data_IF_581254913894
#
_entry.id   IF_581254913894
#
_cell.length_a   1.000
_cell.length_b   1.000
_cell.length_c   1.000
_cell.angle_alpha   90.00
_cell.angle_beta   90.00
_cell.angle_gamma   90.00
#
_symmetry.space_group_name_H-M   'P 1'
#
loop_
_entity.id
_entity.type
_entity.pdbx_description
1 polymer ?
#
# COMPACT_ATOMS: atom_id res chain seq x y z
N UNK A 1 17.00 6.32 24.96
CA UNK A 1 16.73 5.46 24.37
C UNK A 1 16.80 6.29 23.08
N UNK A 2 18.00 5.37 22.26
CA UNK A 2 18.18 5.31 20.57
C UNK A 2 16.73 5.50 19.91
N UNK A 3 16.45 6.41 19.06
CA UNK A 3 15.34 6.21 17.92
C UNK A 3 15.31 5.07 16.67
N UNK A 4 14.80 4.16 16.55
CA UNK A 4 14.92 3.20 15.72
C UNK A 4 15.57 4.22 14.32
N UNK A 5 16.24 3.80 13.36
CA UNK A 5 16.67 4.35 12.24
C UNK A 5 15.64 4.70 11.60
N UNK A 6 15.59 5.74 11.14
CA UNK A 6 14.26 5.73 9.59
C UNK A 6 14.70 4.99 8.40
N UNK A 7 13.55 4.96 7.77
CA UNK A 7 13.65 3.94 6.63
C UNK A 7 14.83 4.76 5.04
N UNK A 8 14.61 6.04 5.50
CA UNK A 8 15.03 7.18 4.29
C UNK A 8 17.22 6.93 4.90
N UNK A 9 17.18 6.48 5.93
CA UNK A 9 18.44 6.22 6.79
C UNK A 9 18.95 5.07 6.60
N UNK A 10 18.29 4.01 6.57
CA UNK A 10 18.34 2.44 6.22
C UNK A 10 18.74 2.80 4.69
N UNK A 11 17.83 2.91 3.90
CA UNK A 11 18.04 3.07 2.65
C UNK A 11 19.24 3.79 2.00
N UNK A 12 19.66 5.19 2.58
CA UNK A 12 20.89 5.65 1.96
C UNK A 12 21.58 5.01 2.51
N UNK A 13 22.53 4.46 3.89
CA UNK A 13 23.16 3.15 4.01
C UNK A 13 23.38 1.87 3.24
N UNK A 14 22.62 1.69 2.65
CA UNK A 14 22.74 0.40 2.02
C UNK A 14 22.85 0.82 0.76
N UNK A 15 22.06 1.75 0.24
CA UNK A 15 23.00 2.42 -1.36
C UNK A 15 24.55 2.53 -0.95
N UNK A 16 24.99 3.41 0.35
CA UNK A 16 26.45 3.65 0.34
C UNK A 16 27.19 2.25 0.54
N UNK A 17 26.77 1.19 0.95
CA UNK A 17 27.11 -0.10 1.13
C UNK A 17 27.55 -0.45 0.18
N UNK A 18 26.41 -1.36 -0.93
CA UNK A 18 26.28 -1.45 -2.37
C UNK A 18 25.40 -0.88 -3.21
N UNK A 19 26.51 0.18 -4.12
CA UNK A 19 25.69 0.62 -4.92
C UNK A 19 24.85 0.46 -5.86
N UNK A 20 25.14 -0.84 -6.37
CA UNK A 20 24.00 -1.33 -6.99
C UNK A 20 22.55 -1.51 -6.49
N UNK A 21 22.14 -1.35 -5.13
CA UNK A 21 20.71 -1.21 -5.29
C UNK A 21 20.33 0.20 -5.19
N UNK A 22 21.04 1.12 -5.90
CA UNK A 22 20.23 2.10 -6.18
C UNK A 22 19.83 1.34 -7.84
N UNK A 23 19.77 0.65 -8.29
CA UNK A 23 19.35 0.10 -9.81
C UNK A 23 18.06 -0.62 -9.40
N UNK A 24 17.78 -0.95 -8.07
CA UNK A 24 16.24 -1.53 -7.82
C UNK A 24 15.21 -0.20 -7.99
N UNK A 25 14.09 -0.54 -8.75
CA UNK A 25 12.87 0.47 -8.12
C UNK A 25 12.72 0.81 -6.76
N UNK A 26 12.38 2.08 -6.93
CA UNK A 26 12.29 2.66 -5.40
C UNK A 26 11.36 1.99 -4.27
N UNK A 27 10.52 1.59 -4.91
CA UNK A 27 9.15 0.68 -3.71
C UNK A 27 10.00 -0.36 -3.27
N UNK A 28 10.53 -1.18 -4.18
CA UNK A 28 10.96 -2.22 -4.02
C UNK A 28 12.02 -2.41 -2.94
N UNK A 29 12.83 -1.13 -2.93
CA UNK A 29 14.12 -1.43 -2.37
C UNK A 29 13.58 -0.67 -0.33
N UNK A 30 12.44 0.36 -0.89
CA UNK A 30 11.70 0.68 0.44
C UNK A 30 10.77 -0.53 1.16
N UNK A 31 10.42 -1.26 0.62
CA UNK A 31 9.50 -2.61 1.09
C UNK A 31 10.78 -3.09 2.10
N UNK A 32 11.90 -3.53 1.20
CA UNK A 32 12.85 -4.60 2.00
C UNK A 32 13.87 -4.03 3.43
N UNK A 33 14.19 -2.17 3.28
CA UNK A 33 14.25 -1.69 4.13
C UNK A 33 13.43 -1.46 5.50
N UNK A 34 11.66 -1.75 4.77
CA UNK A 34 11.26 -1.53 6.20
C UNK A 34 10.94 -3.03 6.65
N UNK A 35 11.13 -4.17 5.91
CA UNK A 35 11.11 -5.26 6.34
C UNK A 35 12.24 -5.25 7.06
N UNK A 36 13.49 -4.89 6.83
CA UNK A 36 14.75 -5.01 7.51
C UNK A 36 14.50 -4.49 8.98
N UNK A 37 13.57 -3.31 9.03
CA UNK A 37 13.21 -2.67 10.41
C UNK A 37 12.44 -3.05 11.29
N UNK A 38 12.11 -4.33 11.34
CA UNK A 38 10.64 -4.85 12.06
C UNK A 38 11.47 -5.84 13.84
N UNK A 39 11.00 -5.07 14.23
CA UNK A 39 11.59 -5.61 15.76
C UNK A 39 11.45 -7.30 15.95
N UNK A 40 12.74 -7.93 15.98
CA UNK A 40 13.13 -9.54 15.94
C UNK A 40 14.12 -9.45 15.78
N UNK A 41 15.39 -10.53 15.20
CA UNK A 41 16.36 -10.76 15.70
C UNK A 41 17.16 -10.23 14.11
N UNK A 42 17.26 -9.00 13.97
CA UNK A 42 17.09 -8.40 12.83
C UNK A 42 18.78 -7.79 12.92
N UNK A 43 19.47 -8.03 13.42
CA UNK A 43 20.80 -7.57 13.84
C UNK A 43 22.39 -7.21 12.95
N UNK A 44 22.21 -7.98 11.86
CA UNK A 44 23.28 -8.16 10.91
C UNK A 44 22.57 -8.71 9.17
N UNK A 45 21.06 -8.92 9.44
CA UNK A 45 20.48 -9.21 8.58
C UNK A 45 20.29 -8.33 7.22
N UNK A 46 19.63 -6.69 7.45
CA UNK A 46 19.48 -6.32 6.42
C UNK A 46 19.79 -5.95 5.22
N UNK A 47 21.81 -5.77 5.41
CA UNK A 47 22.65 -5.56 4.42
C UNK A 47 22.72 -6.89 3.37
N UNK A 48 22.78 -7.74 4.38
CA UNK A 48 22.93 -9.47 3.97
C UNK A 48 22.24 -9.71 2.69
N UNK A 49 20.50 -9.94 3.16
CA UNK A 49 19.40 -9.88 2.71
C UNK A 49 19.26 -9.27 1.58
N UNK A 50 19.93 -7.87 1.41
CA UNK A 50 19.69 -7.12 0.40
C UNK A 50 20.69 -7.30 -0.75
N UNK A 51 22.06 -8.21 -0.42
CA UNK A 51 23.24 -8.91 -0.74
C UNK A 51 22.75 -9.72 -1.36
N UNK A 52 22.20 -10.68 -0.85
CA UNK A 52 21.50 -11.72 -0.83
C UNK A 52 20.23 -11.37 -2.30
N UNK A 53 19.43 -11.33 -1.89
CA UNK A 53 18.47 -10.57 -2.65
C UNK A 53 18.81 -10.47 -4.19
N UNK A 54 19.98 -9.72 -4.32
CA UNK A 54 20.98 -9.06 -5.22
C UNK A 54 21.29 -10.36 -6.44
N UNK A 55 21.61 -11.31 -5.85
CA UNK A 55 22.50 -11.95 -6.18
C UNK A 55 21.11 -13.52 -7.00
N UNK A 56 20.45 -13.38 -5.87
CA UNK A 56 19.17 -13.78 -6.58
C UNK A 56 18.09 -13.76 -7.59
N UNK A 57 17.72 -12.19 -7.75
CA UNK A 57 17.66 -11.38 -8.84
C UNK A 57 18.30 -10.86 -9.10
N UNK A 58 18.82 -11.12 -10.46
CA UNK A 58 19.69 -10.42 -11.56
C UNK A 58 18.84 -10.02 -12.24
N UNK A 59 19.16 -8.71 -12.51
CA UNK A 59 18.86 -7.47 -12.93
C UNK A 59 17.07 -7.45 -13.48
N UNK A 60 16.24 -7.49 -12.19
CA UNK A 60 14.68 -8.04 -12.60
C UNK A 60 14.07 -7.31 -13.70
N UNK A 61 13.72 -8.32 -14.26
CA UNK A 61 12.92 -8.13 -16.17
C UNK A 61 11.94 -7.64 -15.08
N UNK A 62 11.18 -6.64 -15.82
CA UNK A 62 10.17 -6.10 -15.83
C UNK A 62 9.19 -7.47 -15.28
N UNK A 63 8.91 -8.34 -15.78
CA UNK A 63 7.75 -9.68 -15.68
C UNK A 63 8.39 -10.14 -14.56
N UNK A 64 9.46 -10.06 -13.73
CA UNK A 64 9.50 -10.76 -11.91
C UNK A 64 8.74 -9.71 -10.88
N UNK A 65 9.17 -8.45 -11.58
CA UNK A 65 8.00 -7.29 -10.10
C UNK A 65 7.12 -7.81 -9.12
N UNK A 66 6.22 -7.92 -10.48
CA UNK A 66 4.59 -7.95 -9.05
C UNK A 66 4.82 -9.31 -8.46
N UNK A 67 5.52 -10.62 -8.87
CA UNK A 67 5.77 -11.73 -8.06
C UNK A 67 6.85 -11.21 -6.61
N UNK A 68 7.41 -10.75 -6.95
CA UNK A 68 8.21 -10.03 -5.94
C UNK A 68 7.57 -9.15 -4.74
N UNK A 69 7.17 -8.41 -5.43
CA UNK A 69 5.88 -7.38 -4.68
C UNK A 69 5.20 -7.98 -3.81
N UNK A 70 4.64 -8.98 -4.21
CA UNK A 70 3.08 -9.62 -3.83
C UNK A 70 3.62 -10.82 -2.65
N UNK A 71 4.88 -11.32 -2.96
CA UNK A 71 5.62 -11.80 -1.90
C UNK A 71 6.00 -11.19 -0.38
N UNK A 72 6.32 -9.68 -0.90
CA UNK A 72 7.17 -8.69 0.38
C UNK A 72 5.86 -8.41 0.57
N UNK A 73 4.40 -8.12 0.25
CA UNK A 73 3.67 -7.86 0.72
C UNK A 73 2.83 -9.01 1.67
N UNK A 74 2.65 -10.22 1.31
CA UNK A 74 2.23 -11.47 2.01
C UNK A 74 3.12 -11.50 3.26
N UNK A 75 4.65 -10.89 3.38
CA UNK A 75 5.66 -11.33 5.01
C UNK A 75 5.56 -10.05 5.52
N UNK A 76 5.36 -8.65 4.52
CA UNK A 76 4.62 -7.65 5.37
C UNK A 76 3.78 -7.50 5.89
N UNK A 77 2.41 -8.14 5.63
CA UNK A 77 1.17 -7.96 6.35
C UNK A 77 1.14 -9.29 6.26
N UNK A 78 1.75 -10.64 6.73
CA UNK A 78 1.00 -11.72 7.65
C UNK A 78 -0.08 -12.53 6.44
N UNK A 79 -0.42 -11.93 5.49
CA UNK A 79 -0.99 -12.50 4.38
C UNK A 79 -1.12 -14.03 3.52
N UNK A 80 -1.90 -14.45 3.27
CA UNK A 80 -1.83 -15.52 2.40
C UNK A 80 -1.74 -14.85 0.87
N UNK A 81 -0.48 -15.25 0.19
CA UNK A 81 -0.50 -15.16 -1.11
C UNK A 81 -1.49 -14.50 -1.73
N UNK A 82 -2.42 -16.02 -2.01
CA UNK A 82 -3.66 -15.98 -2.76
C UNK A 82 -4.25 -14.90 -2.71
N UNK A 83 -4.86 -14.16 -1.25
CA UNK A 83 -5.99 -13.04 -1.23
C UNK A 83 -4.90 -11.72 -1.40
N UNK A 84 -4.02 -11.46 -2.01
CA UNK A 84 -2.90 -10.54 -2.32
C UNK A 84 -2.95 -10.58 -4.46
N UNK A 85 -4.14 -9.88 -4.92
CA UNK A 85 -4.35 -9.88 -6.51
C UNK A 85 -3.01 -8.70 -6.60
N UNK A 86 -2.06 -8.89 -7.52
CA UNK A 86 -1.12 -7.81 -7.65
C UNK A 86 -2.47 -6.96 -8.91
N UNK A 87 -1.59 -5.73 -8.96
CA UNK A 87 -2.26 -4.31 -9.77
C UNK A 87 -1.27 -3.52 -10.08
N UNK A 88 -1.13 -3.48 -11.45
CA UNK A 88 -0.59 -2.33 -12.41
C UNK A 88 -0.82 -0.75 -11.74
N UNK A 89 -1.78 -0.64 -12.08
CA UNK A 89 -2.12 0.55 -11.06
C UNK A 89 -3.09 0.71 -9.97
N UNK A 90 -3.28 0.43 -8.97
CA UNK A 90 -3.73 0.76 -7.57
C UNK A 90 -5.08 1.29 -7.82
N UNK A 91 -4.39 2.85 -8.28
CA UNK A 91 -5.41 4.34 -8.13
C UNK A 91 -6.65 3.88 -8.75
N UNK A 92 -6.38 3.21 -10.09
CA UNK A 92 -7.25 2.83 -11.06
C UNK A 92 -8.34 1.21 -10.75
N UNK A 93 -7.26 0.36 -10.32
CA UNK A 93 -8.19 -0.29 -9.81
C UNK A 93 -9.12 0.17 -8.46
N UNK A 94 -8.93 0.91 -7.55
CA UNK A 94 -9.65 1.13 -6.80
C UNK A 94 -11.42 1.67 -7.30
N UNK A 95 -10.66 2.59 -8.21
CA UNK A 95 -11.74 3.41 -9.16
C UNK A 95 -12.90 2.09 -9.72
N UNK A 96 -11.77 1.54 -10.40
CA UNK A 96 -12.86 0.34 -11.04
C UNK A 96 -13.49 -0.70 -9.97
N UNK A 97 -12.99 -0.89 -8.53
CA UNK A 97 -13.81 -1.25 -7.83
C UNK A 97 -14.97 -0.52 -7.04
N UNK A 98 -14.70 0.57 -7.38
CA UNK A 98 -15.93 1.44 -7.15
C UNK A 98 -17.17 2.04 -7.64
N UNK A 99 -17.07 1.83 -9.33
CA UNK A 99 -17.29 1.66 -10.41
C UNK A 99 -18.21 0.31 -10.41
N UNK A 100 -17.61 -0.73 -10.31
CA UNK A 100 -18.07 -1.99 -10.43
C UNK A 100 -19.75 -2.32 -8.83
N UNK A 101 -18.97 -1.42 -7.92
CA UNK A 101 -19.89 -1.65 -7.07
C UNK A 101 -20.92 -0.07 -6.80
N UNK A 102 -21.22 0.40 -7.75
CA UNK A 102 -22.31 1.00 -7.59
C UNK A 102 -22.06 2.69 -7.83
N UNK A 103 -20.65 2.97 -7.37
CA UNK A 103 -20.84 4.58 -7.11
C UNK A 103 -20.56 5.26 -7.87
N UNK A 104 -21.15 6.33 -8.08
CA UNK A 104 -21.16 7.64 -9.28
C UNK A 104 -20.15 8.58 -8.60
N UNK A 105 -20.66 8.69 -7.22
CA UNK A 105 -20.03 10.00 -6.24
C UNK A 105 -18.66 8.94 -5.20
N UNK A 106 -17.87 9.89 -5.06
CA UNK A 106 -16.43 9.30 -3.83
C UNK A 106 -16.34 10.33 -3.40
N UNK A 107 -16.92 10.46 -1.82
CA UNK A 107 -16.24 10.54 -1.56
C UNK A 107 -14.61 11.07 -0.37
N UNK A 108 -13.89 12.18 -0.48
CA UNK A 108 -12.42 11.85 -0.27
C UNK A 108 -11.98 12.76 0.91
N UNK A 109 -11.65 12.72 1.74
CA UNK A 109 -11.19 13.99 2.84
C UNK A 109 -10.66 14.71 1.88
N UNK A 110 -10.84 16.11 2.31
CA UNK A 110 -9.64 17.08 2.39
C UNK A 110 -8.09 17.38 2.73
N UNK A 111 -8.03 16.44 4.06
CA UNK A 111 -6.53 16.33 4.30
C UNK A 111 -5.63 15.42 3.96
N UNK A 112 -6.60 13.93 3.09
CA UNK A 112 -5.96 13.07 1.98
C UNK A 112 -6.23 13.20 0.83
N UNK A 113 -5.99 14.71 0.58
CA UNK A 113 -5.16 14.88 -0.94
C UNK A 113 -3.63 14.36 -1.19
N UNK A 114 -4.22 13.46 -1.63
CA UNK A 114 -3.37 12.06 -2.19
C UNK A 114 -2.67 12.29 -3.35
N UNK A 115 -1.33 12.70 -3.14
CA UNK A 115 -0.57 13.08 -4.44
C UNK A 115 0.08 11.50 -4.80
N UNK A 116 -0.30 10.57 -5.79
CA UNK A 116 0.34 9.82 -5.64
C UNK A 116 2.42 9.42 -5.98
N UNK A 117 2.75 8.15 -5.89
CA UNK A 117 4.23 8.44 -6.41
C UNK A 117 4.55 9.01 -7.69
N UNK A 118 3.53 8.39 -8.77
CA UNK A 118 3.88 8.88 -10.47
C UNK A 118 3.58 10.02 -10.73
N UNK A 119 3.31 11.48 -9.27
CA UNK A 119 2.61 12.75 -9.59
C UNK A 119 1.48 12.57 -9.95
N UNK A 120 0.87 11.63 -10.22
CA UNK A 120 -1.03 12.09 -9.96
C UNK A 120 -1.65 12.19 -8.88
N UNK A 121 -2.53 13.13 -8.71
CA UNK A 121 -3.48 13.16 -7.71
C UNK A 121 -4.62 11.85 -7.51
N UNK A 122 -5.33 11.65 -6.07
CA UNK A 122 -6.25 10.23 -6.68
C UNK A 122 -7.29 11.10 -6.84
N UNK A 123 -7.72 12.33 -6.20
CA UNK A 123 -9.15 12.92 -7.18
C UNK A 123 -9.08 12.92 -8.75
N UNK A 124 -8.22 13.20 -9.19
CA UNK A 124 -8.10 13.09 -10.70
C UNK A 124 -8.08 11.82 -11.45
N UNK A 125 -7.46 10.38 -10.79
CA UNK A 125 -7.77 9.59 -10.96
C UNK A 125 -9.44 9.23 -11.33
N UNK A 126 -9.77 9.30 -10.09
CA UNK A 126 -11.14 8.75 -9.57
C UNK A 126 -11.82 9.71 -10.43
N UNK A 127 -11.46 10.83 -10.93
CA UNK A 127 -12.24 11.53 -12.18
C UNK A 127 -12.34 10.95 -13.37
N UNK A 128 -11.14 10.86 -13.93
CA UNK A 128 -10.66 10.30 -14.93
C UNK A 128 -11.22 8.95 -15.22
N UNK A 129 -11.57 8.17 -14.45
CA UNK A 129 -11.63 6.93 -14.35
C UNK A 129 -13.79 6.97 -14.57
N UNK A 130 -14.16 8.03 -14.34
CA UNK A 130 -15.60 8.04 -14.79
C UNK A 130 -16.51 8.50 -13.37
N UNK A 131 -15.78 8.86 -11.83
CA UNK A 131 -16.42 9.20 -10.40
C UNK A 131 -16.12 10.61 -10.48
N UNK A 132 -17.22 10.99 -9.72
CA UNK A 132 -17.35 12.31 -9.44
C UNK A 132 -16.75 12.30 -7.79
N UNK A 133 -15.12 12.71 -7.72
CA UNK A 133 -14.35 13.18 -6.59
C UNK A 133 -14.59 14.15 -5.80
N UNK A 134 -15.97 13.41 -4.83
CA UNK A 134 -16.50 14.99 -3.72
C UNK A 134 -15.65 14.92 -2.39
N UNK A 135 -15.12 16.27 -2.29
CA UNK A 135 -13.73 16.78 -1.05
C UNK A 135 -15.20 17.03 -0.27
N UNK A 136 -14.44 16.67 1.24
CA UNK A 136 -15.28 16.69 2.35
C UNK A 136 -14.47 17.07 4.04
N UNK A 137 -14.70 17.60 4.97
CA UNK A 137 -14.22 18.48 5.75
C UNK A 137 -13.10 19.03 5.22
N UNK A 138 -11.91 19.40 6.31
CA UNK A 138 -11.25 20.27 6.46
C UNK A 138 -9.48 19.49 6.16
N UNK A 139 -8.44 20.28 5.72
CA UNK A 139 -7.38 19.72 6.00
C UNK A 139 -6.72 18.86 6.70
N UNK A 140 -7.50 19.03 8.33
CA UNK A 140 -6.84 18.55 9.19
C UNK A 140 -8.55 18.17 10.23
N UNK A 141 -9.47 17.81 9.33
CA UNK A 141 -10.55 17.27 10.23
C UNK A 141 -11.29 17.01 9.24
N UNK A 142 -11.86 15.67 9.86
CA UNK A 142 -12.91 15.05 8.83
C UNK A 142 -13.06 13.68 9.61
N UNK A 143 -14.54 14.09 9.59
CA UNK A 143 -15.71 13.50 10.37
C UNK A 143 -16.90 11.77 10.06
N UNK A 144 -16.78 10.78 10.12
CA UNK A 144 -17.43 9.93 9.86
C UNK A 144 -19.05 10.50 9.97
N UNK A 145 -19.28 10.98 11.21
CA UNK A 145 -20.83 11.72 10.99
C UNK A 145 -21.36 12.82 10.19
N UNK A 146 -19.70 13.17 9.58
CA UNK A 146 -20.16 14.20 8.28
C UNK A 146 -20.57 13.71 6.88
N UNK A 147 -19.26 12.64 6.62
CA UNK A 147 -19.24 11.94 5.78
C UNK A 147 -20.89 11.06 5.79
N UNK A 148 -21.41 10.85 6.84
CA UNK A 148 -22.73 10.22 6.91
C UNK A 148 -24.14 10.81 6.74
N UNK A 149 -23.75 12.11 6.74
CA UNK A 149 -24.69 12.79 6.86
C UNK A 149 -24.99 13.31 5.18
N UNK A 150 -23.76 13.95 4.16
CA UNK A 150 -23.89 13.96 3.16
C UNK A 150 -24.18 12.52 2.70
N UNK A 151 -23.76 11.44 2.85
CA UNK A 151 -24.14 10.25 1.80
C UNK A 151 -25.00 9.97 1.04
N UNK A 152 -25.65 10.25 -0.19
CA UNK A 152 -26.71 9.76 -0.66
C UNK A 152 -26.77 8.32 -1.52
N UNK A 153 -27.42 7.59 -1.56
CA UNK A 153 -27.05 6.53 -2.67
C UNK A 153 -26.46 6.57 -3.81
N UNK A 154 -26.18 5.12 -4.34
CA UNK A 154 -24.71 5.96 -5.03
C UNK A 154 -23.74 6.16 -4.99
N UNK A 155 -23.53 7.04 -3.79
CA UNK A 155 -22.37 7.07 -3.04
C UNK A 155 -21.31 6.34 -2.70
N UNK A 156 -19.98 6.38 -3.25
CA UNK A 156 -18.87 5.36 -2.59
C UNK A 156 -18.10 6.34 -1.57
N UNK A 157 -16.69 5.91 -0.93
CA UNK A 157 -15.96 6.54 -0.01
C UNK A 157 -14.67 6.12 -0.22
N UNK A 158 -13.27 6.72 0.09
CA UNK A 158 -12.01 5.92 -0.12
C UNK A 158 -11.54 6.87 1.29
N UNK A 159 -10.44 5.96 1.88
CA UNK A 159 -9.22 6.29 2.89
C UNK A 159 -8.18 6.02 2.06
N UNK A 160 -7.38 7.35 2.42
CA UNK A 160 -5.93 7.63 1.47
C UNK A 160 -5.21 8.20 2.37
N UNK A 161 -4.15 7.31 2.22
CA UNK A 161 -2.64 7.70 3.24
C UNK A 161 -1.74 7.61 1.97
N UNK A 162 -0.70 8.76 2.20
CA UNK A 162 0.74 8.86 1.99
C UNK A 162 1.57 8.36 2.99
N UNK A 163 2.92 7.25 2.99
CA UNK A 163 3.94 7.49 3.83
C UNK A 163 4.72 8.59 3.61
N UNK A 164 4.65 9.59 2.71
CA UNK A 164 5.57 10.67 2.44
C UNK A 164 5.07 11.96 3.13
N UNK A 165 4.35 12.12 3.78
CA UNK A 165 3.99 13.00 4.84
C UNK A 165 2.90 12.02 6.10
N UNK A 166 2.88 13.61 7.10
CA UNK A 166 1.73 13.25 8.29
C UNK A 166 1.30 14.49 8.44
N UNK A 167 0.05 14.84 9.22
CA UNK A 167 -0.43 15.85 9.47
C UNK A 167 -0.19 15.57 11.04
N UNK A 168 0.26 16.72 11.37
CA UNK A 168 0.19 16.77 13.23
C UNK A 168 -0.06 18.32 13.60
N UNK A 169 -0.37 18.48 14.90
CA UNK A 169 -1.28 19.15 15.61
C UNK A 169 -2.42 18.91 15.61
N UNK A 170 -3.17 19.61 15.44
CA UNK A 170 -4.93 19.23 15.77
C UNK A 170 -5.48 18.70 15.04
N UNK A 171 -5.35 17.49 14.85
CA UNK A 171 -5.71 16.63 13.56
C UNK A 171 -6.28 15.70 13.98
N UNK A 172 -7.99 16.03 13.52
CA UNK A 172 -8.71 14.71 13.47
C UNK A 172 -9.20 13.81 12.40
N UNK A 173 -9.26 12.83 12.03
CA UNK A 173 -9.44 12.13 11.17
C UNK A 173 -10.28 10.85 11.25
N UNK A 174 -11.10 10.97 10.17
CA UNK A 174 -12.07 9.72 10.30
C UNK A 174 -11.29 8.24 10.25
N UNK A 175 -11.31 7.05 11.03
CA UNK A 175 -10.69 5.62 10.94
C UNK A 175 -11.26 4.87 9.73
N UNK A 176 -10.41 3.99 9.21
CA UNK A 176 -10.47 3.04 8.65
C UNK A 176 -11.83 2.02 8.47
N UNK A 177 -11.83 2.13 10.45
CA UNK A 177 -13.20 1.04 10.54
C UNK A 177 -14.35 2.07 10.65
N UNK A 178 -13.98 3.29 10.93
CA UNK A 178 -15.78 4.47 11.11
C UNK A 178 -15.76 4.55 9.57
N UNK A 179 -15.08 4.85 8.36
CA UNK A 179 -15.42 4.63 7.09
C UNK A 179 -16.34 3.14 6.97
N UNK A 180 -15.70 2.18 7.34
CA UNK A 180 -16.14 0.71 6.96
C UNK A 180 -17.36 0.54 7.66
N UNK A 181 -17.97 1.44 8.87
CA UNK A 181 -19.06 1.03 9.81
C UNK A 181 -19.97 1.83 9.18
N UNK A 182 -19.65 3.67 8.54
CA UNK A 182 -20.22 3.96 7.44
C UNK A 182 -20.79 3.63 6.49
N UNK A 183 -20.36 3.13 5.27
CA UNK A 183 -20.66 2.63 4.23
C UNK A 183 -21.16 1.37 4.34
N UNK A 184 -21.18 0.69 5.53
CA UNK A 184 -22.10 -0.43 5.71
C UNK A 184 -23.26 0.11 6.33
N UNK A 185 -23.63 1.30 7.05
CA UNK A 185 -24.51 1.25 7.18
C UNK A 185 -25.47 2.68 6.71
N UNK A 186 -24.57 3.00 5.34
CA UNK A 186 -25.11 3.60 4.03
C UNK A 186 -25.49 3.25 2.71
N UNK A 187 -24.84 1.54 3.13
CA UNK A 187 -25.11 0.49 1.53
C UNK A 187 -24.36 1.12 0.76
N UNK A 188 -23.10 1.73 0.70
CA UNK A 188 -22.60 2.06 -0.64
C UNK A 188 -20.95 1.29 -0.31
N UNK A 189 -20.22 1.52 -1.28
CA UNK A 189 -18.90 1.21 -1.48
C UNK A 189 -17.82 1.83 -0.72
N UNK A 190 -16.99 1.40 -0.15
CA UNK A 190 -15.83 1.40 0.26
C UNK A 190 -14.30 1.52 0.53
N UNK A 191 -13.19 2.05 0.19
CA UNK A 191 -12.12 1.32 -0.16
C UNK A 191 -10.90 1.91 0.70
N UNK A 192 -9.79 1.48 0.64
CA UNK A 192 -8.57 1.98 1.12
C UNK A 192 -7.82 1.90 0.04
N UNK A 193 -6.90 2.94 -0.13
CA UNK A 193 -5.61 3.47 -0.89
C UNK A 193 -4.78 3.39 0.27
N UNK A 194 -3.70 2.69 -0.04
CA UNK A 194 -1.91 3.39 0.82
C UNK A 194 -0.65 3.36 -0.14
N UNK A 195 -0.65 4.87 -0.35
CA UNK A 195 0.75 5.03 -1.24
C UNK A 195 1.84 5.04 -0.47
N UNK A 196 2.66 4.09 -0.61
CA UNK A 196 3.61 3.20 0.10
C UNK A 196 3.30 1.67 1.21
N UNK A 197 4.39 1.07 1.95
CA UNK A 197 4.77 -0.22 2.10
C UNK A 197 3.72 0.40 3.84
N UNK A 198 2.97 1.42 4.00
CA UNK A 198 2.72 1.13 5.45
C UNK A 198 1.84 -0.10 5.93
N UNK A 199 2.00 0.15 7.34
CA UNK A 199 1.23 -1.15 7.83
C UNK A 199 -0.10 -1.21 8.05
N UNK A 200 -1.27 -1.46 7.30
CA UNK A 200 -2.15 -2.30 7.84
C UNK A 200 -2.33 -2.63 8.89
N UNK A 201 -3.38 -1.82 9.61
CA UNK A 201 -4.38 -2.31 11.00
C UNK A 201 -4.77 -3.46 10.75
N UNK A 202 -4.24 -4.80 11.90
CA UNK A 202 -4.76 -5.88 11.79
C UNK A 202 -6.20 -5.63 11.09
N UNK A 203 -6.30 -6.38 10.03
CA UNK A 203 -7.78 -6.50 9.37
C UNK A 203 -8.58 -4.72 8.68
N UNK A 204 -8.12 -4.05 7.71
CA UNK A 204 -8.66 -3.18 7.33
C UNK A 204 -10.23 -2.82 7.12
N UNK A 205 -11.02 -3.63 8.47
CA UNK A 205 -12.55 -3.48 9.00
C UNK A 205 -13.35 -4.27 7.62
N UNK A 206 -12.50 -4.82 6.66
CA UNK A 206 -12.92 -5.83 5.77
C UNK A 206 -13.26 -4.88 4.79
N UNK A 207 -12.58 -3.89 4.12
CA UNK A 207 -12.58 -3.09 2.97
C UNK A 207 -11.18 -3.07 2.02
N UNK A 208 -11.92 -3.44 0.50
CA UNK A 208 -10.96 -3.80 -0.07
C UNK A 208 -9.35 -2.43 0.18
N UNK A 209 -8.25 -3.08 -0.23
CA UNK A 209 -7.72 -2.10 0.08
C UNK A 209 -6.40 -2.49 -0.99
N UNK A 210 -6.12 -1.10 -1.59
CA UNK A 210 -4.98 -1.13 -2.74
C UNK A 210 -3.70 -0.29 -2.46
N UNK A 211 -2.71 -1.11 -2.66
CA UNK A 211 -1.44 -0.56 -2.26
C UNK A 211 -0.67 -0.21 -3.33
N UNK A 212 0.01 0.69 -3.40
CA UNK A 212 1.10 1.39 -4.31
C UNK A 212 2.07 1.50 -3.29
N UNK A 213 3.32 0.48 -3.28
CA UNK A 213 4.93 0.84 -3.11
C UNK A 213 5.66 1.53 -3.74
N UNK A 214 6.30 2.94 -3.35
CA UNK A 214 6.71 3.70 -3.53
C UNK A 214 7.18 3.96 -4.80
N UNK A 215 6.65 4.07 -6.48
CA UNK A 215 6.91 3.87 -7.31
C UNK A 215 6.81 3.00 -7.92
N UNK A 216 6.10 1.83 -8.21
CA UNK A 216 5.75 0.81 -8.78
C UNK A 216 4.02 0.45 -8.64
N UNK A 217 4.61 -0.75 -9.70
CA UNK A 217 3.52 -1.99 -9.44
C UNK A 217 3.25 -2.18 -8.63
N UNK A 218 1.39 -1.87 -7.88
CA UNK A 218 0.85 -2.49 -6.78
C UNK A 218 0.01 -3.63 -6.46
N UNK A 219 -0.54 -3.60 -5.56
CA UNK A 219 -1.51 -4.91 -5.62
C UNK A 219 -2.96 -4.60 -4.52
N UNK A 220 -3.59 -4.96 -4.53
CA UNK A 220 -5.07 -5.27 -3.99
C UNK A 220 -5.49 -6.46 -2.97
N UNK A 221 -5.85 -5.97 -2.02
CA UNK A 221 -6.23 -7.49 -0.83
C UNK A 221 -7.86 -7.16 -0.62
N UNK A 222 -8.73 -8.08 -1.07
CA UNK A 222 -9.83 -8.39 -0.27
C UNK A 222 -10.86 -7.68 -1.21
N UNK A 223 -10.25 -7.64 -2.82
CA UNK A 223 -10.75 -7.64 -3.78
C UNK A 223 -10.93 -8.97 -4.80
N UNK A 224 -12.11 -9.57 -4.95
CA UNK A 224 -12.52 -10.69 -6.16
C UNK A 224 -11.12 -10.90 -6.38
N UNK A 225 -10.41 -12.39 -6.08
CA UNK A 225 -8.97 -13.05 -6.56
C UNK A 225 -8.95 -12.52 -8.14
N UNK A 226 -7.58 -11.58 -8.34
CA UNK A 226 -6.99 -11.48 -9.37
C UNK A 226 -6.61 -13.39 -9.66
N UNK A 227 -5.92 -13.08 -10.97
CA UNK A 227 -4.78 -14.12 -10.90
C UNK A 227 -3.45 -14.27 -10.80
N UNK A 228 -3.53 -15.04 -9.15
CA UNK A 228 -2.32 -14.98 -8.71
C UNK A 228 -0.68 -15.59 -9.07
N UNK A 229 -0.14 -15.40 -9.14
CA UNK A 229 0.72 -16.15 -9.58
C UNK A 229 1.00 -17.54 -8.54
N UNK A 230 1.22 -18.55 -9.09
CA UNK A 230 1.30 -19.95 -8.65
C UNK A 230 1.98 -20.07 -7.48
N UNK A 231 1.29 -20.69 -6.09
CA UNK A 231 1.90 -20.74 -5.29
C UNK A 231 3.01 -21.46 -5.17
N UNK A 232 3.62 -22.56 -5.57
CA UNK A 232 5.19 -23.22 -5.92
C UNK A 232 6.08 -22.39 -6.42
N UNK A 233 6.06 -21.35 -7.37
CA UNK A 233 6.93 -20.36 -7.65
C UNK A 233 7.11 -19.53 -6.73
N UNK A 234 6.04 -19.09 -6.08
CA UNK A 234 6.03 -18.02 -5.12
C UNK A 234 6.74 -18.26 -3.41
N UNK A 235 6.67 -19.84 -3.08
CA UNK A 235 7.30 -20.43 -2.04
C UNK A 235 8.64 -20.82 -2.28
N UNK A 236 8.91 -21.05 -3.53
CA UNK A 236 10.61 -21.39 -4.17
C UNK A 236 11.13 -19.81 -3.88
N UNK A 237 10.65 -18.71 -4.44
CA UNK A 237 11.46 -17.15 -4.12
C UNK A 237 11.46 -17.16 -3.16
N UNK A 238 10.63 -17.21 -2.55
CA UNK A 238 10.44 -16.55 -0.88
C UNK A 238 10.96 -17.62 0.17
N UNK A 239 11.36 -18.72 0.53
CA UNK A 239 12.15 -19.58 0.58
C UNK A 239 13.99 -19.36 0.73
N UNK A 240 14.23 -18.62 -1.32
CA UNK A 240 15.27 -18.10 -1.78
C UNK A 240 15.82 -17.07 -0.91
N UNK A 241 14.66 -16.24 -0.78
CA UNK A 241 14.41 -14.56 -0.36
C UNK A 241 15.19 -14.93 1.62
N UNK A 242 14.33 -15.96 2.33
CA UNK A 242 14.17 -15.84 3.60
C UNK A 242 15.60 -16.74 4.16
N UNK A 243 16.40 -17.48 3.49
CA UNK A 243 17.65 -18.25 3.62
C UNK A 243 18.18 -17.29 3.53
N UNK A 244 18.68 -16.34 2.72
CA UNK A 244 19.29 -15.56 1.84
C UNK A 244 19.17 -13.90 2.46
N UNK A 245 17.94 -13.90 3.30
CA UNK A 245 18.03 -12.50 4.12
C UNK A 245 17.81 -12.53 5.79
N UNK A 246 17.74 -13.89 5.87
CA UNK A 246 17.21 -14.08 7.51
C UNK A 246 18.73 -15.05 8.19
N UNK A 247 19.30 -15.91 7.62
CA UNK A 247 19.81 -16.99 7.42
C UNK A 247 19.22 -17.89 7.79
N UNK A 248 19.41 -19.18 7.92
CA UNK A 248 18.78 -20.60 8.32
C UNK A 248 18.60 -20.10 10.08
#
# INVERSE_FOLDING_TARGET
>A
MAHPPSVDAVRRAAVEREPGLGALPGGLLTGLCRLALRPGPVNESAAEAVRRGRDLLGKPSGEKLPALTTLLAAELYGLPAGDIAPCDDPARGLAAYLLKNGARRVWLCRGQKLTLADGRRLADVLTESGLEAVPFGTTNRCLAGELAREWASGDGAVWAASGGFRLAGFVEHLGIGELAATARGKGGPAAVLLDDWLRPAPQLAGLPTFIIPAGGPGFAVGTEPGDAPPEDRLRHLFELLRKTLLGG
#
